data_IF_891500200008
#
_entry.id   IF_891500200008
#
_cell.length_a   1.000
_cell.length_b   1.000
_cell.length_c   1.000
_cell.angle_alpha   90.00
_cell.angle_beta   90.00
_cell.angle_gamma   90.00
#
_symmetry.space_group_name_H-M   'P 1'
#
loop_
_entity.id
_entity.type
_entity.pdbx_description
1 polymer ?
#
# COMPACT_ATOMS: atom_id res chain seq x y z
N UNK A 1 -47.21 -49.73 4.40
CA UNK A 1 -47.80 -48.23 4.57
C UNK A 1 -46.97 -47.58 5.60
N UNK A 2 -46.47 -46.55 4.96
CA UNK A 2 -45.01 -45.95 5.66
C UNK A 2 -45.57 -45.05 7.21
N UNK A 3 -44.51 -45.28 8.33
CA UNK A 3 -44.83 -44.21 9.59
C UNK A 3 -43.74 -43.98 9.73
N UNK A 4 -43.19 -42.81 9.34
CA UNK A 4 -42.15 -42.00 9.87
C UNK A 4 -41.77 -41.16 10.70
N UNK A 5 -40.49 -41.47 11.39
CA UNK A 5 -40.91 -40.49 12.95
C UNK A 5 -40.36 -39.49 12.87
N UNK A 6 -40.83 -38.80 12.41
CA UNK A 6 -40.62 -36.96 12.67
C UNK A 6 -39.68 -36.72 13.69
N UNK A 7 -38.39 -36.46 13.38
CA UNK A 7 -37.33 -35.93 14.40
C UNK A 7 -37.22 -34.26 15.22
N UNK A 8 -37.35 -33.94 16.08
CA UNK A 8 -37.95 -32.65 16.49
C UNK A 8 -37.03 -31.54 15.76
N UNK A 9 -37.83 -29.78 16.42
CA UNK A 9 -36.80 -29.14 16.05
C UNK A 9 -36.09 -28.48 17.21
N UNK A 10 -34.82 -28.43 17.09
CA UNK A 10 -33.48 -27.95 18.08
C UNK A 10 -33.30 -26.84 16.92
N UNK A 11 -34.07 -25.61 17.76
CA UNK A 11 -32.79 -24.11 17.95
C UNK A 11 -32.40 -24.36 19.42
N UNK A 12 -31.11 -23.72 19.31
CA UNK A 12 -30.38 -22.38 18.84
C UNK A 12 -28.76 -22.31 19.04
N UNK A 13 -27.82 -22.49 17.83
CA UNK A 13 -26.84 -22.12 18.37
C UNK A 13 -25.99 -20.53 17.44
N UNK A 14 -26.32 -19.54 17.62
CA UNK A 14 -25.89 -17.99 17.36
C UNK A 14 -24.38 -18.75 17.76
N UNK A 15 -23.92 -18.82 16.60
CA UNK A 15 -22.00 -18.89 16.41
C UNK A 15 -21.34 -17.91 15.43
N UNK A 16 -21.04 -16.85 15.75
CA UNK A 16 -20.09 -15.53 15.31
C UNK A 16 -19.88 -15.51 13.75
N UNK A 17 -20.88 -14.13 13.32
CA UNK A 17 -19.86 -13.54 12.21
C UNK A 17 -18.48 -13.64 12.12
N UNK A 18 -17.69 -14.04 11.20
CA UNK A 18 -16.49 -13.96 10.57
C UNK A 18 -16.67 -12.43 10.83
N UNK A 19 -15.67 -11.65 11.39
CA UNK A 19 -14.80 -10.71 11.52
C UNK A 19 -13.89 -10.81 10.69
N UNK A 20 -14.07 -10.74 9.44
CA UNK A 20 -12.89 -10.57 8.32
C UNK A 20 -12.54 -8.87 8.72
N UNK A 21 -12.12 -8.66 9.37
CA UNK A 21 -11.61 -7.08 9.81
C UNK A 21 -10.92 -6.95 8.24
N UNK A 22 -11.34 -6.04 7.48
CA UNK A 22 -11.03 -5.35 6.26
C UNK A 22 -10.05 -4.27 7.43
N UNK A 23 -8.93 -5.23 6.79
CA UNK A 23 -7.40 -4.26 7.13
C UNK A 23 -7.57 -2.87 6.58
N UNK A 24 -7.60 -1.95 7.46
CA UNK A 24 -8.15 -0.21 6.80
C UNK A 24 -6.79 -0.48 6.36
N UNK A 25 -6.64 -0.24 5.05
CA UNK A 25 -5.40 -0.01 4.18
C UNK A 25 -5.34 1.96 4.25
N UNK A 26 -4.57 1.96 5.40
CA UNK A 26 -4.36 3.46 5.57
C UNK A 26 -3.25 3.74 4.48
N UNK A 27 -3.69 3.82 3.85
CA UNK A 27 -3.49 5.08 2.60
C UNK A 27 -3.70 6.32 3.57
N UNK A 28 -2.72 6.47 4.10
CA UNK A 28 -2.56 8.57 4.79
C UNK A 28 -2.59 8.52 3.69
N UNK A 29 -3.70 9.58 2.89
CA UNK A 29 -3.48 10.77 2.00
C UNK A 29 -3.00 11.39 2.84
N UNK A 30 -2.36 11.81 3.44
CA UNK A 30 -1.64 13.00 3.98
C UNK A 30 -1.77 14.36 2.90
N UNK A 31 -2.50 14.67 2.06
CA UNK A 31 -2.28 15.77 1.60
C UNK A 31 -2.76 17.02 2.51
N UNK A 32 -1.51 16.94 3.14
CA UNK A 32 -1.46 18.46 4.26
C UNK A 32 -0.01 18.83 4.10
N UNK A 33 0.72 19.75 2.74
CA UNK A 33 1.60 19.88 2.89
C UNK A 33 1.49 21.61 3.25
N UNK A 34 1.43 21.86 4.21
CA UNK A 34 1.26 22.62 5.42
C UNK A 34 2.95 22.66 6.02
N UNK A 35 3.79 23.24 4.57
CA UNK A 35 5.57 23.51 5.42
C UNK A 35 5.12 24.17 6.40
N UNK A 36 4.79 23.63 7.59
CA UNK A 36 5.06 24.24 8.81
C UNK A 36 6.93 24.08 8.95
N UNK A 37 7.64 24.95 8.78
CA UNK A 37 9.14 25.26 8.80
C UNK A 37 9.42 25.03 10.12
N UNK A 38 10.12 24.17 10.44
CA UNK A 38 11.15 24.12 11.68
C UNK A 38 12.33 23.97 11.05
N UNK A 39 13.33 24.88 11.16
CA UNK A 39 14.32 25.74 10.67
C UNK A 39 15.10 25.22 11.33
N UNK A 40 15.65 23.48 11.00
CA UNK A 40 16.32 22.72 11.53
C UNK A 40 17.07 22.74 9.54
N UNK A 41 17.88 23.16 9.05
CA UNK A 41 19.23 23.33 8.13
C UNK A 41 18.71 22.23 7.18
N UNK A 42 18.01 21.50 7.25
CA UNK A 42 17.60 19.98 6.62
C UNK A 42 17.06 20.69 5.17
N UNK A 43 18.16 20.38 4.02
CA UNK A 43 17.80 21.14 2.68
C UNK A 43 16.22 21.03 2.02
N UNK A 44 15.97 22.33 1.46
CA UNK A 44 14.84 22.27 0.91
C UNK A 44 14.42 21.29 -0.21
N UNK A 45 13.24 20.95 0.24
CA UNK A 45 12.80 19.55 -0.13
C UNK A 45 12.33 19.70 -2.04
N UNK A 46 12.99 18.70 -2.63
CA UNK A 46 13.30 18.40 -4.09
C UNK A 46 11.49 18.81 -4.70
N UNK A 47 11.05 19.87 -5.80
CA UNK A 47 10.32 19.21 -6.30
C UNK A 47 9.75 17.64 -6.95
N UNK A 48 8.87 17.60 -6.51
CA UNK A 48 8.33 15.92 -6.90
C UNK A 48 8.69 15.73 -8.60
N UNK A 49 8.65 16.66 -9.55
CA UNK A 49 8.82 16.78 -11.21
C UNK A 49 10.02 15.89 -11.18
N UNK A 50 11.64 17.19 -10.18
CA UNK A 50 12.72 16.83 -9.85
C UNK A 50 13.21 15.18 -9.68
N UNK A 51 11.98 14.65 -8.49
CA UNK A 51 12.72 13.46 -8.64
C UNK A 51 12.31 12.41 -9.02
N UNK A 52 10.72 12.59 -10.07
CA UNK A 52 10.53 11.69 -11.03
C UNK A 52 11.31 11.89 -12.18
N UNK A 53 11.98 13.09 -13.25
CA UNK A 53 13.08 12.83 -13.94
C UNK A 53 14.47 12.05 -13.65
N UNK A 54 14.89 12.71 -11.96
CA UNK A 54 16.08 11.63 -11.53
C UNK A 54 15.85 9.96 -12.01
N UNK A 55 14.60 9.66 -11.13
CA UNK A 55 14.38 8.41 -11.29
C UNK A 55 14.30 7.97 -12.58
N UNK A 56 13.59 8.65 -13.81
CA UNK A 56 13.73 8.41 -15.03
C UNK A 56 15.22 7.74 -15.77
N UNK A 57 15.89 8.34 -15.40
CA UNK A 57 17.06 8.36 -15.54
C UNK A 57 17.75 6.72 -14.91
N UNK A 58 17.23 6.64 -13.89
CA UNK A 58 17.78 4.84 -13.55
C UNK A 58 16.79 3.61 -13.70
N UNK A 59 16.14 4.19 -14.95
CA UNK A 59 14.90 2.94 -15.25
C UNK A 59 15.33 1.56 -15.98
N UNK A 60 17.15 1.84 -16.07
CA UNK A 60 17.69 0.76 -16.73
C UNK A 60 18.72 -0.01 -15.58
N UNK A 61 18.50 0.72 -14.66
CA UNK A 61 19.67 0.59 -13.20
C UNK A 61 18.36 -0.22 -12.03
N UNK A 62 17.83 -1.68 -12.27
CA UNK A 62 17.15 -2.14 -11.14
C UNK A 62 17.79 -1.75 -9.68
N UNK A 63 19.17 -2.21 -9.10
CA UNK A 63 19.69 -2.30 -7.97
C UNK A 63 19.37 -1.01 -7.56
N UNK A 64 19.59 0.07 -8.20
CA UNK A 64 19.97 1.58 -7.93
C UNK A 64 18.53 1.76 -7.84
N UNK A 65 17.37 1.44 -8.51
CA UNK A 65 16.14 1.65 -8.16
C UNK A 65 15.11 0.88 -7.11
N UNK A 66 15.68 0.13 -6.54
CA UNK A 66 15.17 -0.49 -5.82
C UNK A 66 16.05 -0.12 -4.21
N UNK A 67 17.04 0.90 -4.36
CA UNK A 67 17.99 1.84 -3.37
C UNK A 67 16.82 3.07 -3.41
N UNK A 68 16.36 3.64 -4.31
CA UNK A 68 16.12 4.69 -4.39
C UNK A 68 14.45 4.62 -3.88
N UNK A 69 13.52 3.28 -3.85
CA UNK A 69 12.53 3.25 -3.31
C UNK A 69 12.19 3.19 -2.18
N UNK A 70 13.78 2.77 -1.03
CA UNK A 70 14.16 3.19 0.35
C UNK A 70 14.51 4.63 1.17
N UNK A 71 15.23 5.35 -0.17
CA UNK A 71 15.46 6.82 0.44
C UNK A 71 14.27 7.58 1.24
N UNK A 72 13.19 7.59 0.60
CA UNK A 72 12.39 8.57 1.24
C UNK A 72 10.90 7.96 0.51
N UNK A 73 9.53 8.40 0.96
CA UNK A 73 8.37 8.45 0.46
C UNK A 73 8.09 8.86 -0.71
N UNK A 74 8.68 9.98 -0.89
CA UNK A 74 8.18 10.84 -2.41
C UNK A 74 9.15 9.72 -3.53
N UNK A 75 10.11 9.05 -3.49
CA UNK A 75 10.82 8.19 -4.61
C UNK A 75 10.32 6.74 -4.35
N UNK A 76 9.66 6.28 -3.90
CA UNK A 76 8.44 4.94 -3.82
C UNK A 76 8.13 5.26 -5.00
N UNK A 77 6.98 5.82 -5.80
CA UNK A 77 5.89 5.73 -6.51
C UNK A 77 6.62 5.63 -7.84
N UNK A 78 7.74 6.16 -8.16
CA UNK A 78 8.24 5.90 -9.47
C UNK A 78 9.37 5.57 -9.94
N UNK A 79 10.04 5.26 -8.75
CA UNK A 79 10.84 3.67 -8.75
C UNK A 79 9.99 2.65 -8.59
N UNK A 80 9.25 2.41 -8.09
CA UNK A 80 8.06 1.10 -8.55
C UNK A 80 7.64 0.82 -9.87
N UNK A 81 7.28 1.71 -10.39
CA UNK A 81 6.91 1.69 -11.86
C UNK A 81 7.94 0.99 -12.54
N UNK A 82 8.61 1.11 -12.43
CA UNK A 82 10.09 0.95 -13.31
C UNK A 82 10.97 -0.43 -13.08
N UNK A 83 10.15 -0.69 -11.86
CA UNK A 83 11.24 -2.01 -11.31
C UNK A 83 10.04 -3.04 -11.49
N UNK A 84 8.47 -2.62 -11.58
CA UNK A 84 7.91 -3.48 -11.94
C UNK A 84 7.57 -3.28 -13.70
N UNK A 85 7.68 -2.48 -14.53
CA UNK A 85 7.77 -2.32 -15.74
C UNK A 85 8.17 -3.26 -16.55
N UNK A 86 9.28 -4.40 -16.58
CA UNK A 86 9.77 -5.49 -16.69
C UNK A 86 9.30 -6.14 -16.44
N UNK A 87 8.59 -7.15 -16.31
CA UNK A 87 8.47 -8.52 -15.78
C UNK A 87 9.31 -9.41 -16.55
N UNK A 88 10.60 -9.88 -16.44
CA UNK A 88 10.49 -11.43 -16.88
C UNK A 88 10.53 -12.50 -16.64
N UNK A 89 9.49 -12.78 -17.21
CA UNK A 89 8.98 -14.29 -16.54
C UNK A 89 9.64 -15.48 -17.24
#
# INVERSE_FOLDING_TARGET
MFTVPYLAPEQPQQTSKPHHTARPVSRSASTSCAYKGNARSQGLPLPQELLDVIIDWLKDDKPSLSNCALVARAWRPRSQVHIHRTLKV
#
